data_IF_746890673369
#
_entry.id   IF_746890673369
#
_cell.length_a   1.000
_cell.length_b   1.000
_cell.length_c   1.000
_cell.angle_alpha   90.00
_cell.angle_beta   90.00
_cell.angle_gamma   90.00
#
_symmetry.space_group_name_H-M   'P 1'
#
loop_
_entity.id
_entity.type
_entity.pdbx_description
1 polymer ?
#
# COMPACT_ATOMS: atom_id res chain seq x y z
N UNK A 1 9.51 -9.22 -21.14
CA UNK A 1 9.60 -9.40 -19.99
C UNK A 1 8.92 -11.09 -20.18
N UNK A 2 9.05 -11.97 -20.79
CA UNK A 2 8.42 -13.06 -21.33
C UNK A 2 9.41 -13.91 -21.96
N UNK A 3 8.80 -15.47 -21.21
CA UNK A 3 9.60 -16.49 -22.05
C UNK A 3 8.80 -16.51 -23.17
N UNK A 4 9.28 -16.73 -24.29
CA UNK A 4 9.22 -16.81 -25.41
C UNK A 4 9.05 -18.30 -26.10
N UNK A 5 8.05 -18.30 -26.89
CA UNK A 5 7.08 -19.95 -27.02
C UNK A 5 8.28 -20.26 -28.23
N UNK A 6 8.75 -21.42 -28.37
CA UNK A 6 10.01 -21.27 -29.52
C UNK A 6 9.40 -22.38 -30.44
N UNK A 7 8.20 -23.17 -30.17
CA UNK A 7 7.76 -24.07 -30.60
C UNK A 7 6.57 -24.53 -29.87
N UNK A 8 5.35 -24.91 -30.35
CA UNK A 8 3.90 -25.57 -29.85
C UNK A 8 3.11 -24.79 -29.58
N UNK A 9 1.78 -25.20 -29.39
CA UNK A 9 0.82 -24.12 -29.20
C UNK A 9 -0.08 -24.81 -27.87
N UNK A 10 -0.39 -24.45 -27.07
CA UNK A 10 -1.09 -24.50 -26.11
C UNK A 10 -2.17 -23.00 -25.32
N UNK A 11 -3.33 -24.19 -24.45
CA UNK A 11 -3.59 -23.05 -23.14
C UNK A 11 -3.06 -23.14 -22.21
N UNK A 12 -3.35 -22.16 -21.63
CA UNK A 12 -2.57 -21.69 -20.36
C UNK A 12 -3.57 -20.60 -19.56
N UNK A 13 -3.40 -21.47 -18.02
CA UNK A 13 -3.83 -20.85 -17.32
C UNK A 13 -3.06 -19.27 -16.68
N UNK A 14 -3.36 -18.52 -16.35
CA UNK A 14 -2.44 -16.88 -16.15
C UNK A 14 -3.11 -16.30 -14.94
N UNK A 15 -4.14 -17.44 -14.14
CA UNK A 15 -5.28 -16.92 -13.27
C UNK A 15 -4.27 -16.41 -11.83
N UNK A 16 -3.36 -17.15 -12.02
CA UNK A 16 -1.96 -16.50 -11.02
C UNK A 16 -1.19 -15.37 -10.43
N UNK A 17 -1.42 -14.33 -11.95
CA UNK A 17 -0.85 -13.27 -12.51
C UNK A 17 -1.99 -12.35 -12.76
N UNK A 18 -3.32 -12.53 -13.59
CA UNK A 18 -4.29 -11.83 -13.83
C UNK A 18 -5.18 -11.96 -13.02
N UNK A 19 -5.52 -12.59 -12.08
CA UNK A 19 -6.70 -13.54 -11.57
C UNK A 19 -8.07 -13.57 -12.15
N UNK A 20 -7.43 -13.74 -13.76
CA UNK A 20 -8.81 -14.50 -14.64
C UNK A 20 -8.49 -15.94 -14.61
N UNK A 21 -9.71 -16.28 -15.10
CA UNK A 21 -9.79 -17.79 -14.71
C UNK A 21 -9.97 -18.26 -16.22
N UNK A 22 -9.81 -17.51 -17.19
CA UNK A 22 -10.17 -18.05 -18.37
C UNK A 22 -8.81 -18.31 -19.48
N UNK A 23 -9.07 -19.81 -19.65
CA UNK A 23 -7.51 -19.50 -20.47
C UNK A 23 -7.48 -18.91 -21.70
N UNK A 24 -5.50 -19.17 -21.76
CA UNK A 24 -5.27 -18.03 -22.64
C UNK A 24 -4.72 -18.61 -23.53
N UNK A 25 -4.60 -19.03 -25.47
CA UNK A 25 -4.02 -19.69 -25.91
C UNK A 25 -2.61 -19.01 -25.87
N UNK A 26 -0.98 -19.46 -26.41
CA UNK A 26 0.04 -19.29 -26.30
C UNK A 26 0.67 -20.47 -27.36
N UNK A 27 0.98 -19.70 -28.75
CA UNK A 27 1.27 -20.77 -29.54
C UNK A 27 3.05 -20.12 -29.82
N UNK A 28 4.13 -20.27 -30.71
CA UNK A 28 4.96 -20.13 -31.45
C UNK A 28 4.84 -19.18 -32.76
N UNK A 29 5.68 -18.36 -33.06
CA UNK A 29 5.89 -17.18 -34.40
C UNK A 29 4.93 -16.26 -34.56
N UNK A 30 4.03 -15.33 -33.36
CA UNK A 30 3.44 -14.59 -33.55
C UNK A 30 3.65 -13.80 -32.12
N UNK A 31 2.37 -12.51 -32.08
CA UNK A 31 1.99 -11.85 -31.00
C UNK A 31 1.39 -12.76 -29.45
N UNK A 32 1.42 -13.75 -29.38
CA UNK A 32 0.67 -14.81 -28.73
C UNK A 32 1.87 -15.43 -28.15
N UNK A 33 3.27 -15.22 -28.96
CA UNK A 33 4.16 -16.67 -28.34
C UNK A 33 5.02 -15.86 -26.73
N UNK A 34 4.32 -15.28 -25.91
CA UNK A 34 4.73 -14.33 -24.60
C UNK A 34 4.17 -15.13 -23.72
N UNK A 35 5.07 -16.06 -22.49
CA UNK A 35 4.18 -16.39 -21.55
C UNK A 35 4.93 -16.47 -20.39
N UNK A 36 4.45 -16.18 -19.16
CA UNK A 36 4.51 -15.89 -18.19
C UNK A 36 4.75 -17.18 -17.08
N UNK A 37 6.16 -16.94 -16.37
CA UNK A 37 6.57 -17.87 -15.31
C UNK A 37 5.46 -18.11 -13.82
N UNK A 38 5.15 -19.18 -13.66
CA UNK A 38 4.41 -19.65 -12.49
C UNK A 38 2.83 -19.53 -12.63
N UNK A 39 2.31 -19.65 -14.63
CA UNK A 39 0.97 -20.06 -14.58
C UNK A 39 1.62 -21.59 -15.04
N UNK A 40 -0.30 -22.04 -15.25
CA UNK A 40 0.05 -23.19 -15.51
C UNK A 40 -0.67 -23.75 -17.00
N UNK A 41 0.32 -24.91 -17.48
CA UNK A 41 -0.27 -25.21 -19.05
C UNK A 41 -1.27 -26.06 -18.82
N UNK A 42 -2.42 -26.10 -19.58
CA UNK A 42 -3.57 -27.00 -19.50
C UNK A 42 -3.99 -27.94 -20.75
N UNK A 43 -3.49 -27.37 -21.79
CA UNK A 43 -3.43 -28.54 -22.85
C UNK A 43 -2.07 -28.68 -23.77
N UNK A 44 -2.18 -29.77 -24.56
CA UNK A 44 -0.95 -29.80 -25.49
C UNK A 44 0.83 -29.73 -24.72
N UNK A 45 1.44 -28.91 -25.22
CA UNK A 45 2.86 -28.95 -25.11
C UNK A 45 3.42 -27.92 -25.24
N UNK A 46 4.77 -26.80 -24.67
CA UNK A 46 5.04 -26.01 -25.30
C UNK A 46 6.72 -25.68 -24.84
N UNK A 47 7.32 -25.76 -25.96
CA UNK A 47 9.31 -25.38 -25.56
C UNK A 47 9.20 -23.76 -26.02
N UNK A 48 10.06 -23.39 -24.38
CA UNK A 48 9.79 -21.90 -24.09
C UNK A 48 11.61 -21.44 -23.90
N UNK A 49 11.54 -20.26 -24.57
CA UNK A 49 13.17 -19.95 -24.16
C UNK A 49 13.55 -18.97 -23.18
N UNK A 50 14.11 -19.67 -22.32
CA UNK A 50 14.23 -18.12 -20.74
C UNK A 50 14.89 -17.02 -21.21
N UNK A 51 14.47 -16.32 -21.28
CA UNK A 51 14.89 -15.05 -20.99
C UNK A 51 15.33 -13.89 -20.36
N UNK A 52 15.22 -14.28 -19.26
CA UNK A 52 15.48 -13.51 -18.36
C UNK A 52 16.29 -14.36 -17.06
N UNK A 53 17.04 -13.42 -16.51
CA UNK A 53 18.14 -13.75 -15.44
C UNK A 53 17.46 -14.04 -14.24
N UNK A 54 18.35 -15.25 -13.12
CA UNK A 54 17.51 -15.44 -11.55
C UNK A 54 17.43 -13.55 -11.06
N UNK A 55 16.36 -13.69 -10.37
CA UNK A 55 15.68 -12.25 -9.59
C UNK A 55 15.54 -11.26 -10.77
N UNK A 56 15.48 -11.52 -11.73
CA UNK A 56 14.44 -10.38 -12.57
C UNK A 56 13.69 -11.11 -13.22
N UNK A 57 12.93 -12.29 -12.58
CA UNK A 57 11.16 -13.16 -13.17
C UNK A 57 10.83 -12.26 -12.44
N UNK A 58 9.17 -12.11 -13.27
CA UNK A 58 7.70 -11.55 -12.68
C UNK A 58 8.00 -11.39 -11.85
N UNK A 59 7.82 -13.06 -10.53
CA UNK A 59 7.50 -13.65 -9.11
C UNK A 59 8.67 -12.72 -8.64
N UNK A 60 9.89 -12.85 -8.65
CA UNK A 60 10.61 -11.80 -7.96
C UNK A 60 10.33 -10.37 -7.62
N UNK A 61 10.11 -9.96 -8.97
CA UNK A 61 9.77 -8.60 -8.49
C UNK A 61 8.33 -8.54 -8.10
N UNK A 62 7.14 -8.80 -7.63
CA UNK A 62 6.29 -9.20 -6.70
C UNK A 62 6.88 -9.43 -5.56
N UNK A 63 7.75 -10.15 -5.16
CA UNK A 63 8.13 -10.40 -3.69
C UNK A 63 8.75 -9.30 -3.59
N UNK A 64 10.00 -8.83 -4.26
CA UNK A 64 10.43 -7.22 -4.26
C UNK A 64 9.57 -5.93 -3.80
N UNK A 65 8.28 -6.20 -4.69
CA UNK A 65 6.99 -5.28 -4.77
C UNK A 65 6.45 -5.61 -2.88
N UNK A 66 6.58 -6.61 -2.54
CA UNK A 66 5.79 -7.29 -1.64
C UNK A 66 7.14 -6.65 -0.46
N UNK A 67 8.58 -7.14 -0.10
CA UNK A 67 9.32 -7.04 0.29
C UNK A 67 9.39 -5.40 0.79
N UNK A 68 9.26 -4.34 -0.34
CA UNK A 68 9.73 -3.62 -0.40
C UNK A 68 8.92 -2.35 0.36
N UNK A 69 7.34 -3.05 0.86
CA UNK A 69 6.22 -2.67 1.43
C UNK A 69 6.38 -2.19 2.75
N UNK A 70 7.79 -1.40 2.96
CA UNK A 70 7.66 -1.41 4.60
C UNK A 70 6.77 -0.12 5.06
N UNK A 71 6.08 0.17 5.98
CA UNK A 71 5.21 0.68 6.38
C UNK A 71 6.04 2.25 6.71
N UNK A 72 5.90 2.66 5.87
CA UNK A 72 6.41 4.55 6.26
C UNK A 72 5.34 5.12 6.50
N UNK A 73 5.87 6.53 7.76
CA UNK A 73 5.28 7.36 8.17
C UNK A 73 4.23 8.42 7.23
N UNK A 74 3.02 8.00 6.96
CA UNK A 74 1.77 9.18 6.33
C UNK A 74 2.48 10.39 6.33
N UNK A 75 1.94 11.14 5.08
CA UNK A 75 2.26 12.96 5.02
C UNK A 75 1.18 13.22 5.93
N UNK A 76 0.46 13.29 6.69
CA UNK A 76 -0.74 13.65 7.80
C UNK A 76 0.34 13.39 9.29
N UNK A 77 0.92 12.22 9.74
CA UNK A 77 1.84 12.17 10.53
C UNK A 77 2.96 12.53 10.66
N UNK A 78 3.33 12.86 9.04
CA UNK A 78 4.76 13.22 9.33
C UNK A 78 4.71 15.14 9.60
N UNK A 79 3.62 15.73 8.80
CA UNK A 79 2.86 17.15 9.14
C UNK A 79 2.92 17.87 10.57
N UNK A 80 2.29 16.47 11.63
CA UNK A 80 1.76 16.52 12.57
C UNK A 80 2.71 16.78 13.60
N UNK A 81 3.97 15.55 13.11
CA UNK A 81 5.16 15.94 13.91
C UNK A 81 6.00 16.33 13.65
N UNK A 82 6.40 17.36 12.63
CA UNK A 82 7.18 18.71 12.55
C UNK A 82 6.22 19.95 13.74
N UNK A 83 5.08 19.95 13.65
CA UNK A 83 4.33 20.39 14.89
C UNK A 83 4.41 20.66 16.03
N UNK A 84 4.49 19.14 16.48
CA UNK A 84 4.54 18.98 17.82
C UNK A 84 6.34 18.58 18.49
N UNK A 85 7.20 18.59 17.09
CA UNK A 85 9.00 18.69 17.66
C UNK A 85 8.95 20.54 17.87
N UNK A 86 8.07 20.93 16.79
CA UNK A 86 8.18 22.42 17.30
C UNK A 86 7.74 23.35 18.19
N UNK A 87 6.56 22.70 18.58
CA UNK A 87 5.94 23.35 19.91
C UNK A 87 7.31 22.34 21.42
N UNK A 88 7.20 21.81 21.34
CA UNK A 88 8.08 20.87 22.00
C UNK A 88 9.32 21.76 22.57
N UNK A 89 10.39 22.40 21.43
CA UNK A 89 11.10 22.92 21.18
C UNK A 89 11.21 24.35 22.04
N UNK A 90 9.93 24.86 21.44
CA UNK A 90 9.69 25.98 21.64
C UNK A 90 8.97 26.38 23.50
N UNK A 91 8.65 25.15 24.10
CA UNK A 91 8.28 24.82 25.99
C UNK A 91 9.88 24.61 26.44
N UNK A 92 10.51 24.17 25.77
CA UNK A 92 11.32 23.42 26.19
C UNK A 92 12.13 24.57 26.29
N UNK A 93 12.52 25.69 25.60
CA UNK A 93 13.53 26.64 25.30
C UNK A 93 12.81 27.54 26.97
N UNK A 94 11.29 28.31 26.42
CA UNK A 94 10.70 29.21 27.39
C UNK A 94 10.78 28.33 28.91
N UNK A 95 10.64 27.13 29.53
CA UNK A 95 10.84 26.41 30.76
C UNK A 95 12.58 26.60 31.31
N UNK A 96 13.13 25.97 30.06
CA UNK A 96 14.99 26.56 30.49
C UNK A 96 14.91 27.73 30.50
N UNK A 97 14.66 29.06 29.93
CA UNK A 97 14.40 30.36 30.48
C UNK A 97 14.10 30.65 31.84
N UNK A 98 13.19 30.23 32.35
CA UNK A 98 12.50 30.47 33.51
C UNK A 98 13.61 30.28 34.97
N UNK A 99 14.24 29.50 34.66
CA UNK A 99 15.44 29.05 35.64
C UNK A 99 16.27 30.48 36.30
N UNK A 100 17.09 30.78 34.92
CA UNK A 100 18.04 32.27 35.04
C UNK A 100 17.18 33.33 35.56
N UNK A 101 16.40 33.37 34.86
CA UNK A 101 15.28 34.79 35.24
C UNK A 101 15.01 34.36 36.66
N UNK A 102 14.47 33.42 36.90
CA UNK A 102 13.33 32.97 38.63
C UNK A 102 15.01 33.17 39.53
N UNK A 103 16.13 32.93 39.09
CA UNK A 103 17.44 32.81 40.12
C UNK A 103 18.29 34.36 40.18
N UNK A 104 17.80 35.29 39.17
CA UNK A 104 18.02 36.52 39.22
C UNK A 104 17.29 37.22 39.94
N UNK A 105 15.30 36.81 39.70
CA UNK A 105 15.11 37.37 40.95
C UNK A 105 14.86 37.22 42.03
N UNK A 106 15.91 36.49 43.00
CA UNK A 106 16.29 36.01 44.48
C UNK A 106 15.80 34.63 45.08
N UNK A 107 14.81 34.26 43.96
CA UNK A 107 14.05 32.79 44.35
C UNK A 107 14.00 31.69 43.02
N UNK A 108 15.00 31.25 42.98
CA UNK A 108 15.06 30.17 41.82
C UNK A 108 13.96 28.85 41.96
N UNK A 109 13.21 28.91 40.71
CA UNK A 109 11.86 27.99 40.38
C UNK A 109 13.45 26.39 40.45
N UNK A 110 12.20 25.42 41.47
CA UNK A 110 13.24 24.19 41.52
C UNK A 110 12.99 23.54 40.15
N UNK A 111 13.86 22.63 40.14
CA UNK A 111 13.73 21.95 39.09
C UNK A 111 12.46 20.72 38.76
N UNK A 112 12.64 20.50 39.93
CA UNK A 112 10.93 19.22 39.81
C UNK A 112 9.83 20.27 39.59
N UNK A 113 9.95 21.66 39.68
CA UNK A 113 8.52 22.35 39.11
C UNK A 113 9.01 22.35 37.50
N UNK A 114 10.08 23.00 37.10
CA UNK A 114 10.35 23.33 35.80
C UNK A 114 9.49 21.58 34.98
N UNK A 115 10.39 20.81 35.68
CA UNK A 115 10.36 19.93 34.94
C UNK A 115 8.42 19.35 34.35
N UNK A 116 8.03 19.22 35.95
CA UNK A 116 6.72 19.49 36.01
C UNK A 116 5.85 20.42 35.46
N UNK A 117 5.90 21.38 34.55
CA UNK A 117 5.78 22.27 34.04
C UNK A 117 5.87 22.12 32.62
N UNK A 118 6.74 21.80 32.28
CA UNK A 118 7.44 21.59 30.87
C UNK A 118 6.61 19.58 30.33
N UNK A 119 6.22 19.09 31.15
CA UNK A 119 5.40 17.70 30.91
C UNK A 119 4.03 18.31 30.29
N UNK A 120 3.61 19.01 31.52
CA UNK A 120 2.54 19.53 31.25
C UNK A 120 2.49 20.66 30.02
N UNK A 121 3.01 21.19 29.26
CA UNK A 121 2.80 22.00 28.30
C UNK A 121 3.24 21.47 26.75
N UNK A 122 4.24 20.35 27.08
CA UNK A 122 4.28 19.33 25.95
C UNK A 122 3.30 18.43 25.74
N UNK A 123 2.94 18.65 23.99
CA UNK A 123 1.99 17.89 23.77
C UNK A 123 1.84 16.64 23.59
N UNK A 124 2.23 15.74 24.95
CA UNK A 124 2.31 13.92 25.20
C UNK A 124 1.24 13.39 24.78
N UNK A 125 0.15 13.49 25.27
CA UNK A 125 -1.14 13.13 24.87
C UNK A 125 -1.25 12.85 23.23
N UNK A 126 -1.17 14.20 22.56
CA UNK A 126 -1.63 13.37 20.93
C UNK A 126 -0.17 12.86 20.24
N UNK A 127 0.87 12.99 20.83
CA UNK A 127 2.27 12.64 20.33
C UNK A 127 2.39 11.03 20.87
N UNK A 128 1.53 10.75 21.74
CA UNK A 128 1.46 9.57 22.24
C UNK A 128 0.64 8.38 21.30
N UNK A 129 -0.67 9.23 21.30
CA UNK A 129 -1.61 8.61 20.95
C UNK A 129 -1.44 8.18 18.88
N UNK A 130 -0.72 9.31 18.19
CA UNK A 130 -0.79 9.28 16.75
C UNK A 130 -0.43 7.82 16.21
N UNK A 131 0.60 7.59 16.61
CA UNK A 131 0.80 5.75 16.20
C UNK A 131 0.07 4.42 16.73
N UNK A 132 -0.79 5.19 17.79
CA UNK A 132 -2.04 3.86 17.99
C UNK A 132 -3.55 4.32 17.56
N UNK A 133 -3.35 5.58 16.97
CA UNK A 133 -4.65 6.19 15.99
C UNK A 133 -4.76 5.25 14.53
N UNK A 134 -2.96 5.44 14.33
CA UNK A 134 -2.84 5.03 12.67
C UNK A 134 -2.75 2.98 12.46
N UNK A 135 -2.54 2.82 13.44
CA UNK A 135 -2.82 1.22 14.33
C UNK A 135 -4.13 0.51 13.82
N UNK A 136 -4.90 1.46 14.64
CA UNK A 136 -6.61 0.74 14.68
C UNK A 136 -7.02 1.08 13.45
N UNK A 137 -6.56 2.33 13.25
CA UNK A 137 -7.20 2.60 11.48
C UNK A 137 -7.39 1.16 10.40
N UNK A 138 -6.11 0.83 10.46
CA UNK A 138 -5.50 -0.20 9.83
C UNK A 138 -6.43 -1.62 10.01
N UNK A 139 -6.46 -1.81 11.32
CA UNK A 139 -7.06 -2.78 11.57
C UNK A 139 -8.71 -3.46 11.34
N UNK A 140 -9.41 -1.58 11.12
CA UNK A 140 -10.42 -1.37 11.15
C UNK A 140 -10.50 -2.07 9.84
N UNK A 141 -10.23 -1.32 8.37
CA UNK A 141 -9.92 -1.65 7.11
C UNK A 141 -9.64 -3.23 6.75
N UNK A 142 -8.95 -4.04 7.98
CA UNK A 142 -9.06 -5.33 7.69
C UNK A 142 -9.93 -6.33 7.70
N UNK A 143 -10.72 -5.58 9.37
CA UNK A 143 -11.84 -6.26 9.50
C UNK A 143 -13.17 -5.55 8.20
N UNK A 144 -12.99 -4.92 7.37
CA UNK A 144 -14.15 -4.56 6.98
C UNK A 144 -13.65 -4.83 5.39
N UNK A 145 -12.34 -6.07 5.35
CA UNK A 145 -11.98 -7.31 4.15
C UNK A 145 -11.59 -5.97 2.96
N UNK A 146 -10.92 -5.20 3.26
CA UNK A 146 -10.12 -4.35 2.60
C UNK A 146 -8.47 -4.26 2.57
N UNK A 147 -7.55 -4.70 2.22
CA UNK A 147 -6.41 -4.83 2.06
C UNK A 147 -5.80 -3.66 1.62
N UNK A 148 -5.40 -2.19 2.36
CA UNK A 148 -4.44 -1.52 2.61
C UNK A 148 -3.03 -1.45 2.41
N UNK A 149 -2.65 -1.64 1.37
CA UNK A 149 -0.61 -1.72 1.31
C UNK A 149 -0.29 -1.28 2.15
N UNK A 150 -0.58 0.62 2.39
CA UNK A 150 0.10 1.17 3.13
C UNK A 150 -0.85 1.96 4.32
N UNK A 151 -0.60 2.56 5.07
CA UNK A 151 -0.93 3.76 6.50
C UNK A 151 -1.49 4.86 4.90
N UNK A 152 -0.35 5.38 4.20
CA UNK A 152 -0.50 6.27 3.16
C UNK A 152 -1.75 6.04 2.33
N UNK A 153 -2.27 5.25 1.77
CA UNK A 153 -3.34 4.81 0.79
C UNK A 153 -4.48 4.70 1.70
N UNK A 154 -4.46 4.25 3.10
CA UNK A 154 -5.56 4.41 3.72
C UNK A 154 -6.25 6.50 4.16
N UNK A 155 -4.88 6.90 3.97
CA UNK A 155 -4.85 8.60 4.35
C UNK A 155 -5.48 9.34 3.10
N UNK A 156 -4.80 9.14 2.15
CA UNK A 156 -5.14 9.80 0.54
C UNK A 156 -6.63 8.69 0.17
N UNK A 157 -7.51 7.78 0.38
CA UNK A 157 -8.26 7.34 0.52
C UNK A 157 -9.39 8.15 1.39
N UNK A 158 -9.45 8.91 2.43
CA UNK A 158 -9.99 9.94 2.90
C UNK A 158 -10.10 11.30 2.34
N UNK A 159 -8.83 11.65 1.67
CA UNK A 159 -8.85 12.98 0.97
C UNK A 159 -9.11 13.03 -0.58
N UNK A 160 -10.26 11.94 -0.99
CA UNK A 160 -10.79 12.32 -2.35
C UNK A 160 -11.90 12.78 -2.69
N UNK A 161 -11.90 13.63 -3.47
CA UNK A 161 -13.18 14.24 -4.25
C UNK A 161 -14.16 13.54 -4.84
N UNK A 162 -13.94 12.75 -5.59
CA UNK A 162 -14.38 11.59 -6.83
C UNK A 162 -13.91 10.39 -7.01
N UNK A 163 -14.74 9.38 -6.68
CA UNK A 163 -15.21 8.34 -6.67
C UNK A 163 -15.41 7.81 -7.70
N UNK A 164 -14.50 7.22 -8.79
CA UNK A 164 -14.53 6.60 -10.22
C UNK A 164 -14.46 5.15 -9.78
N UNK A 165 -15.79 4.48 -9.97
CA UNK A 165 -15.94 2.86 -9.94
C UNK A 165 -15.71 2.53 -11.32
N UNK A 166 -14.84 1.60 -11.94
CA UNK A 166 -14.68 0.90 -13.11
C UNK A 166 -16.41 -0.36 -13.03
N UNK A 167 -16.52 -0.50 -14.42
CA UNK A 167 -18.06 -1.26 -14.39
C UNK A 167 -17.35 -2.60 -14.72
N UNK A 168 -16.48 -3.00 -15.74
CA UNK A 168 -16.12 -4.13 -16.13
C UNK A 168 -15.17 -5.15 -15.27
N UNK A 169 -15.79 -6.24 -14.62
CA UNK A 169 -15.10 -6.67 -13.85
C UNK A 169 -14.70 -6.12 -11.98
N UNK A 170 -15.32 -4.98 -11.99
CA UNK A 170 -15.73 -4.10 -10.39
C UNK A 170 -17.49 -4.44 -10.19
N UNK A 171 -18.03 -3.26 -10.88
CA UNK A 171 -19.62 -3.66 -10.49
C UNK A 171 -19.99 -4.61 -11.11
N UNK A 172 -19.38 -5.14 -12.70
CA UNK A 172 -19.82 -6.56 -13.29
C UNK A 172 -18.99 -7.27 -12.87
N UNK A 173 -19.94 -8.35 -13.68
CA UNK A 173 -18.31 -9.79 -13.09
C UNK A 173 -17.38 -9.68 -14.31
N UNK A 174 -17.44 -8.59 -15.10
CA UNK A 174 -16.79 -8.78 -16.55
C UNK A 174 -16.52 -9.65 -17.76
N UNK A 175 -17.19 -10.58 -17.66
CA UNK A 175 -17.79 -11.37 -18.54
C UNK A 175 -18.95 -11.21 -19.06
N UNK A 176 -18.99 -11.54 -20.52
CA UNK A 176 -19.87 -11.10 -21.53
C UNK A 176 -20.95 -12.94 -21.10
N UNK A 177 -21.51 -12.64 -20.27
CA UNK A 177 -22.83 -13.90 -20.55
C UNK A 177 -23.51 -13.61 -21.35
N UNK A 178 -24.30 -14.43 -22.05
CA UNK A 178 -25.69 -14.59 -23.52
C UNK A 178 -26.65 -14.44 -22.09
N UNK A 179 -27.48 -13.31 -21.99
CA UNK A 179 -28.65 -12.99 -21.20
C UNK A 179 -29.60 -13.46 -21.77
N UNK A 180 -29.91 -13.44 -23.17
CA UNK A 180 -31.52 -13.81 -23.86
C UNK A 180 -30.91 -14.03 -25.60
N UNK A 181 -31.59 -14.99 -25.50
CA UNK A 181 -31.40 -15.49 -26.85
C UNK A 181 -33.27 -14.74 -27.54
N UNK A 182 -33.49 -14.14 -28.63
CA UNK A 182 -34.33 -13.75 -28.89
C UNK A 182 -34.27 -14.34 -30.56
N UNK A 183 -35.25 -15.76 -30.56
CA UNK A 183 -35.26 -16.00 -31.92
C UNK A 183 -36.06 -15.38 -32.95
N UNK A 184 -35.95 -15.12 -34.06
CA UNK A 184 -36.98 -14.12 -35.31
C UNK A 184 -37.65 -15.32 -35.07
N UNK A 185 -39.31 -14.56 -35.20
CA UNK A 185 -40.40 -15.48 -35.45
C UNK A 185 -40.55 -15.69 -36.80
N UNK A 186 -40.94 -16.94 -37.65
CA UNK A 186 -41.03 -17.29 -38.90
C UNK A 186 -42.13 -16.45 -39.76
#
# INVERSE_FOLDING_TARGET
MRREVIEGGASVDESAITGESAPVIRESGGDFASVTGGTRILSDWLVIRCSVNPGETFLDRMIAMVEGAQRRKTPNEIALTILLIALTLVFLLATATIWPFSAWSGNAVSVTVLVALLVCLIPTTIGGLLSAIGVAGMSRMLGANVIATSGRAVEAAGDVDVLLLDKTGTITLGNRQASAFYPLKA
#
